data_IF_292007626158
#
_entry.id   IF_292007626158
#
_cell.length_a   1.000
_cell.length_b   1.000
_cell.length_c   1.000
_cell.angle_alpha   90.00
_cell.angle_beta   90.00
_cell.angle_gamma   90.00
#
_symmetry.space_group_name_H-M   'P 1'
#
loop_
_entity.id
_entity.type
_entity.pdbx_description
1 polymer ?
#
# COMPACT_ATOMS: atom_id res chain seq x y z
N UNK A 1 -58.10 -16.80 31.89
CA UNK A 1 -57.14 -15.97 31.98
C UNK A 1 -55.55 -16.88 32.41
N UNK A 2 -54.35 -16.70 31.63
CA UNK A 2 -53.47 -17.63 31.61
C UNK A 2 -51.91 -17.14 32.48
N UNK A 3 -51.92 -17.88 33.45
CA UNK A 3 -50.30 -17.41 34.12
C UNK A 3 -49.34 -18.06 33.30
N UNK A 4 -48.27 -17.01 33.77
CA UNK A 4 -47.01 -17.32 32.25
C UNK A 4 -46.26 -18.41 32.69
N UNK A 5 -46.26 -19.66 32.82
CA UNK A 5 -45.21 -20.45 32.87
C UNK A 5 -43.61 -20.05 31.83
N UNK A 6 -42.72 -20.43 33.35
CA UNK A 6 -41.60 -20.54 32.84
C UNK A 6 -40.92 -22.09 32.95
N UNK A 7 -40.43 -22.29 31.64
CA UNK A 7 -39.10 -23.27 31.42
C UNK A 7 -38.20 -22.61 30.23
N UNK A 8 -36.89 -23.86 30.85
CA UNK A 8 -35.69 -22.49 30.42
C UNK A 8 -34.93 -22.93 28.94
N UNK A 9 -34.59 -21.21 28.79
CA UNK A 9 -33.06 -21.11 28.06
C UNK A 9 -32.35 -21.62 27.94
N UNK A 10 -32.30 -23.02 27.63
CA UNK A 10 -30.74 -23.45 26.96
C UNK A 10 -30.32 -22.76 26.29
N UNK A 11 -29.22 -21.98 26.39
CA UNK A 11 -27.62 -21.58 25.32
C UNK A 11 -26.64 -22.84 25.85
N UNK A 12 -26.70 -23.79 24.94
CA UNK A 12 -25.52 -24.20 25.12
C UNK A 12 -23.91 -23.04 24.79
N UNK A 13 -23.13 -23.67 25.27
CA UNK A 13 -21.66 -22.90 25.28
C UNK A 13 -21.10 -21.71 24.49
N UNK A 14 -21.24 -20.79 25.32
CA UNK A 14 -19.69 -19.96 24.49
C UNK A 14 -20.03 -18.62 24.01
N UNK A 15 -21.18 -18.09 24.74
CA UNK A 15 -20.59 -16.37 24.79
C UNK A 15 -19.69 -16.00 24.81
N UNK A 16 -18.66 -15.84 24.36
CA UNK A 16 -17.37 -15.14 24.39
C UNK A 16 -17.60 -13.82 24.91
N UNK A 17 -17.79 -13.41 25.84
CA UNK A 17 -17.27 -12.59 26.40
C UNK A 17 -16.22 -12.30 26.06
N UNK A 18 -15.63 -11.71 24.89
CA UNK A 18 -14.51 -11.40 24.81
C UNK A 18 -14.76 -9.59 24.67
N UNK A 19 -14.05 -9.55 25.96
CA UNK A 19 -14.03 -8.66 26.97
C UNK A 19 -14.00 -7.36 26.30
N UNK A 20 -14.34 -6.48 26.26
CA UNK A 20 -13.38 -4.99 24.97
C UNK A 20 -12.70 -4.35 26.38
N UNK A 21 -11.55 -5.18 26.38
CA UNK A 21 -10.51 -4.64 27.11
C UNK A 21 -10.10 -3.19 26.39
N UNK A 22 -10.56 -1.91 26.86
CA UNK A 22 -9.70 -0.95 26.38
C UNK A 22 -7.79 -1.29 26.62
N UNK A 23 -7.29 -1.39 25.29
CA UNK A 23 -6.39 -1.92 25.57
C UNK A 23 -5.36 -0.25 25.67
N UNK A 24 -4.93 -0.37 26.77
CA UNK A 24 -3.87 0.99 27.21
C UNK A 24 -2.64 1.54 26.37
N UNK A 25 -2.34 2.60 25.84
CA UNK A 25 -1.54 2.83 24.80
C UNK A 25 0.17 3.53 25.97
N UNK A 26 0.63 3.05 25.76
CA UNK A 26 1.93 3.80 26.41
C UNK A 26 3.00 4.49 25.43
N UNK A 27 2.94 5.89 25.81
CA UNK A 27 4.52 6.77 25.30
C UNK A 27 5.57 6.32 25.60
N UNK A 28 6.71 5.79 25.29
CA UNK A 28 7.74 5.60 25.73
C UNK A 28 8.84 6.39 25.50
N UNK A 29 9.54 7.77 26.07
CA UNK A 29 9.95 8.82 25.59
C UNK A 29 11.95 7.90 25.34
N UNK A 30 12.31 6.84 24.87
CA UNK A 30 13.66 6.19 24.66
C UNK A 30 13.94 6.18 23.44
N UNK A 31 14.48 6.71 22.75
CA UNK A 31 14.98 6.31 21.25
C UNK A 31 15.50 5.10 21.43
N UNK A 32 14.70 4.08 20.08
CA UNK A 32 14.92 2.67 20.27
C UNK A 32 15.03 2.81 18.72
N UNK A 33 15.89 1.34 18.07
CA UNK A 33 15.62 0.45 17.21
C UNK A 33 14.31 -0.04 16.90
N UNK A 34 13.78 -0.09 16.00
CA UNK A 34 12.37 -1.04 15.93
C UNK A 34 11.77 -2.25 16.51
N UNK A 35 13.47 -3.17 16.73
CA UNK A 35 13.23 -4.27 17.06
C UNK A 35 13.68 -4.20 18.90
N UNK A 36 14.53 -3.08 18.49
CA UNK A 36 14.34 -2.78 20.34
C UNK A 36 13.72 -2.60 21.56
N UNK A 37 12.80 -1.73 20.47
CA UNK A 37 11.70 -1.02 20.85
C UNK A 37 10.63 -2.09 21.03
N UNK A 38 10.58 -3.37 20.13
CA UNK A 38 9.48 -4.06 20.73
C UNK A 38 9.68 -5.14 21.19
N UNK A 39 10.98 -5.14 21.69
CA UNK A 39 11.48 -6.39 22.75
C UNK A 39 11.29 -5.80 24.13
N UNK A 40 11.68 -4.47 24.43
CA UNK A 40 11.18 -3.86 25.43
C UNK A 40 9.74 -3.75 26.01
N UNK A 41 9.08 -3.55 24.74
CA UNK A 41 7.47 -3.20 25.06
C UNK A 41 7.19 -4.89 25.14
N UNK A 42 7.42 -5.93 24.84
CA UNK A 42 7.22 -7.21 25.06
C UNK A 42 7.91 -7.56 26.63
N UNK A 43 9.02 -7.07 27.09
CA UNK A 43 9.50 -7.35 28.36
C UNK A 43 8.62 -6.44 29.55
N UNK A 44 8.12 -5.47 29.03
CA UNK A 44 7.45 -4.50 29.96
C UNK A 44 5.96 -3.91 29.74
N UNK A 45 5.44 -4.62 28.41
CA UNK A 45 4.33 -4.36 28.52
C UNK A 45 3.61 -5.78 27.28
N UNK A 46 2.37 -5.65 26.43
CA UNK A 46 2.34 -6.86 25.43
C UNK A 46 3.01 -6.37 24.84
N UNK A 47 3.21 -5.43 23.57
CA UNK A 47 3.77 -5.91 22.36
C UNK A 47 3.75 -4.28 21.93
N UNK A 48 4.51 -3.51 20.73
CA UNK A 48 4.34 -2.51 20.19
C UNK A 48 2.85 -2.16 19.93
N UNK A 49 2.07 -0.95 19.86
CA UNK A 49 1.17 -0.55 19.79
C UNK A 49 0.33 -1.23 17.79
N UNK A 50 -0.64 -2.32 18.43
CA UNK A 50 -1.53 -2.54 17.01
C UNK A 50 -2.64 -1.30 16.90
N UNK A 51 -2.89 -0.67 15.66
CA UNK A 51 -3.52 0.42 15.09
C UNK A 51 -4.91 -0.43 14.30
N UNK A 52 -6.05 -0.30 14.77
CA UNK A 52 -7.26 -0.78 14.30
C UNK A 52 -7.96 -0.44 13.53
N UNK A 53 -8.09 0.93 13.56
CA UNK A 53 -8.99 2.39 12.97
C UNK A 53 -8.85 3.66 13.27
N UNK A 54 -9.15 4.28 12.87
CA UNK A 54 -8.94 6.06 13.45
C UNK A 54 -9.26 6.15 14.52
N UNK A 55 -9.91 6.00 15.51
CA UNK A 55 -9.93 6.49 17.32
C UNK A 55 -8.67 5.89 17.83
N UNK A 56 -8.12 4.15 17.46
CA UNK A 56 -7.20 4.27 17.38
C UNK A 56 -5.60 5.19 17.44
N UNK A 57 -5.75 5.27 16.09
CA UNK A 57 -5.31 6.66 15.83
C UNK A 57 -5.26 7.62 16.51
N UNK A 58 -6.45 8.14 16.86
CA UNK A 58 -6.58 9.14 17.23
C UNK A 58 -6.29 9.22 19.15
N UNK A 59 -6.20 8.33 18.94
CA UNK A 59 -5.92 8.10 20.76
C UNK A 59 -4.47 7.89 20.91
N UNK A 60 -3.67 7.74 20.32
CA UNK A 60 -1.98 7.67 20.07
C UNK A 60 -1.46 9.01 19.95
N UNK A 61 -1.98 9.78 18.88
CA UNK A 61 -1.56 10.99 18.20
C UNK A 61 -1.91 11.80 19.65
N UNK A 62 -2.84 12.21 20.49
CA UNK A 62 -3.03 12.30 21.75
C UNK A 62 -2.18 12.61 22.61
N UNK A 63 -1.72 11.01 22.73
CA UNK A 63 -0.95 10.88 23.90
C UNK A 63 0.20 11.32 23.55
N UNK A 64 0.70 11.08 22.19
CA UNK A 64 2.11 11.67 21.90
C UNK A 64 2.54 13.01 21.68
N UNK A 65 1.04 13.80 21.69
CA UNK A 65 1.23 15.44 21.21
C UNK A 65 1.45 15.69 22.25
N UNK A 66 2.18 15.71 23.46
CA UNK A 66 2.85 16.72 24.15
C UNK A 66 4.57 16.30 24.17
N UNK A 67 5.04 15.89 23.03
CA UNK A 67 6.44 15.88 23.24
C UNK A 67 7.02 15.76 21.59
N UNK A 68 6.13 15.62 20.62
CA UNK A 68 6.06 15.96 18.98
C UNK A 68 7.26 15.42 18.53
N UNK A 69 7.65 14.31 19.55
CA UNK A 69 8.32 13.16 18.57
C UNK A 69 7.53 11.90 17.89
N UNK A 70 8.25 11.05 16.71
CA UNK A 70 7.97 10.20 16.40
C UNK A 70 8.28 8.67 16.91
N UNK A 71 7.03 8.06 16.92
CA UNK A 71 7.28 6.72 17.53
C UNK A 71 6.83 5.23 16.85
N UNK A 72 7.47 4.36 17.06
CA UNK A 72 7.13 2.93 16.98
C UNK A 72 6.28 2.79 17.33
N UNK A 73 5.70 1.96 16.13
CA UNK A 73 4.26 0.85 16.57
C UNK A 73 4.57 -0.17 16.01
N UNK A 74 3.63 -1.09 16.12
CA UNK A 74 4.08 -2.77 15.77
C UNK A 74 3.39 -3.12 14.58
N UNK A 75 3.63 -2.15 13.74
CA UNK A 75 3.35 -2.59 11.80
C UNK A 75 4.99 -2.63 11.41
N UNK A 76 5.03 -3.51 10.96
CA UNK A 76 6.41 -3.41 10.04
C UNK A 76 6.34 -4.41 9.18
N UNK A 77 7.26 -4.11 7.97
CA UNK A 77 7.70 -4.49 6.37
C UNK A 77 7.92 -5.78 6.78
N UNK A 78 7.75 -6.80 6.30
CA UNK A 78 8.54 -8.17 6.03
C UNK A 78 8.98 -7.92 4.52
N UNK A 79 10.27 -7.18 4.21
CA UNK A 79 10.54 -6.70 2.47
C UNK A 79 10.86 -8.11 2.12
N UNK A 80 11.18 -8.84 2.22
CA UNK A 80 11.57 -10.53 2.00
C UNK A 80 10.38 -11.08 2.26
N UNK A 81 9.01 -10.57 2.51
CA UNK A 81 7.98 -11.82 1.94
C UNK A 81 7.18 -11.46 1.16
N UNK A 82 6.56 -12.88 0.90
CA UNK A 82 5.52 -12.82 -0.17
C UNK A 82 4.08 -11.59 0.23
N UNK A 83 3.76 -10.99 -0.77
CA UNK A 83 2.50 -10.35 -0.34
C UNK A 83 1.67 -11.28 0.03
N UNK A 84 0.76 -10.73 1.14
CA UNK A 84 -0.30 -11.70 1.33
C UNK A 84 -1.75 -10.96 1.12
N UNK A 85 -2.68 -11.99 0.93
CA UNK A 85 -3.63 -11.35 0.97
C UNK A 85 -4.67 -11.56 2.38
N UNK A 86 -5.25 -10.32 2.90
CA UNK A 86 -6.04 -10.07 4.09
C UNK A 86 -7.41 -9.56 3.80
N UNK A 87 -8.52 -9.45 4.43
CA UNK A 87 -9.50 -9.06 4.79
C UNK A 87 -9.48 -7.38 5.27
N UNK A 88 -10.21 -6.57 5.01
CA UNK A 88 -10.22 -5.73 5.57
C UNK A 88 -11.26 -5.67 6.78
N UNK A 89 -12.17 -6.62 7.39
CA UNK A 89 -12.84 -6.99 8.25
C UNK A 89 -11.86 -7.69 9.37
N UNK A 90 -11.96 -7.03 10.22
CA UNK A 90 -10.70 -7.59 11.11
C UNK A 90 -11.88 -9.45 11.74
N UNK A 91 -10.79 -10.55 12.07
CA UNK A 91 -11.45 -12.10 12.30
C UNK A 91 -11.86 -12.35 10.96
N UNK A 92 -11.90 -11.97 9.81
CA UNK A 92 -11.69 -12.68 8.82
C UNK A 92 -10.74 -13.30 8.03
N UNK A 93 -10.43 -14.31 7.38
CA UNK A 93 -9.38 -14.74 7.66
C UNK A 93 -9.29 -15.33 5.86
N UNK A 94 -8.15 -15.32 5.09
CA UNK A 94 -8.51 -15.35 3.41
C UNK A 94 -7.77 -16.40 3.43
N UNK A 95 -8.37 -17.74 2.64
CA UNK A 95 -8.31 -18.78 2.26
C UNK A 95 -8.45 -18.42 0.26
N UNK A 96 -6.90 -19.43 0.03
CA UNK A 96 -6.73 -19.12 -1.57
C UNK A 96 -7.65 -20.48 -1.84
N UNK A 97 -8.33 -21.50 -1.54
CA UNK A 97 -9.33 -22.52 -1.75
C UNK A 97 -10.99 -21.72 -2.20
N UNK A 98 -10.59 -20.74 -1.77
CA UNK A 98 -12.26 -19.72 -1.48
C UNK A 98 -12.48 -18.78 -2.33
N UNK A 99 -11.01 -18.76 -3.12
CA UNK A 99 -11.24 -17.67 -4.15
C UNK A 99 -11.65 -17.87 -5.35
N UNK A 100 -12.35 -16.61 -6.22
CA UNK A 100 -13.18 -16.46 -7.31
C UNK A 100 -12.63 -15.96 -8.43
N UNK A 101 -11.56 -15.80 -8.30
CA UNK A 101 -10.59 -15.13 -9.37
C UNK A 101 -11.10 -15.21 -11.41
N UNK A 102 -11.44 -13.86 -12.19
CA UNK A 102 -11.37 -14.38 -13.19
C UNK A 102 -10.30 -14.81 -13.91
N UNK A 103 -10.84 -15.55 -15.11
CA UNK A 103 -9.67 -16.03 -15.81
C UNK A 103 -9.16 -15.03 -16.46
N UNK A 104 -7.51 -15.44 -16.81
CA UNK A 104 -6.46 -14.65 -17.40
C UNK A 104 -6.06 -13.47 -16.86
N UNK A 105 -6.53 -13.39 -15.63
CA UNK A 105 -6.02 -11.79 -14.47
C UNK A 105 -5.06 -13.02 -13.25
N UNK A 106 -4.38 -14.51 -14.42
CA UNK A 106 -3.30 -14.55 -13.40
C UNK A 106 -1.41 -14.31 -13.59
N UNK A 107 -1.43 -13.18 -14.76
CA UNK A 107 -0.64 -12.61 -15.02
C UNK A 107 -0.14 -11.41 -14.13
N UNK A 108 0.57 -12.04 -13.43
CA UNK A 108 1.30 -11.06 -12.17
C UNK A 108 2.60 -10.29 -12.51
N UNK A 109 1.85 -9.76 -13.57
CA UNK A 109 3.14 -8.13 -14.24
C UNK A 109 3.09 -6.90 -12.81
N UNK A 110 4.11 -7.41 -11.53
CA UNK A 110 4.73 -6.35 -11.11
C UNK A 110 3.48 -5.18 -11.00
N UNK A 111 2.33 -5.00 -10.78
CA UNK A 111 0.91 -4.18 -10.81
C UNK A 111 0.84 -4.09 -9.60
N UNK A 112 0.57 -3.10 -8.84
CA UNK A 112 0.43 -3.03 -7.54
C UNK A 112 -1.05 -3.00 -7.24
N UNK A 113 -1.45 -4.31 -8.15
CA UNK A 113 -2.88 -4.22 -8.20
C UNK A 113 -3.34 -5.17 -6.46
N UNK A 114 -2.86 -4.54 -5.94
CA UNK A 114 -3.52 -4.79 -4.47
C UNK A 114 -4.44 -4.82 -3.75
N UNK A 115 -5.40 -4.28 -4.20
CA UNK A 115 -7.09 -3.84 -3.94
C UNK A 115 -7.71 -4.87 -4.56
N UNK A 116 -8.48 -5.55 -4.27
CA UNK A 116 -9.59 -6.37 -4.92
C UNK A 116 -11.23 -5.83 -5.50
N UNK A 117 -11.52 -5.95 -6.27
CA UNK A 117 -12.61 -5.92 -7.50
C UNK A 117 -13.15 -7.07 -7.38
N UNK A 118 -14.96 -6.40 -7.57
CA UNK A 118 -15.63 -7.58 -8.07
C UNK A 118 -16.15 -7.07 -9.66
N UNK A 119 -15.81 -8.37 -10.54
CA UNK A 119 -16.07 -8.14 -11.66
C UNK A 119 -17.59 -8.43 -12.31
N UNK A 120 -17.69 -8.54 -13.09
CA UNK A 120 -18.79 -9.54 -13.91
C UNK A 120 -19.25 -10.63 -13.89
N UNK A 121 -20.19 -11.32 -13.05
CA UNK A 121 -20.86 -12.80 -12.88
C UNK A 121 -20.23 -12.74 -10.93
N UNK A 122 -19.95 -11.76 -10.36
CA UNK A 122 -19.15 -11.85 -9.03
C UNK A 122 -17.85 -12.94 -9.20
N UNK A 123 -16.81 -12.51 -9.68
CA UNK A 123 -15.54 -12.92 -10.22
C UNK A 123 -14.53 -12.02 -9.51
N UNK A 124 -13.59 -12.05 -9.31
CA UNK A 124 -12.72 -11.02 -8.20
C UNK A 124 -11.91 -10.98 -9.20
N UNK A 125 -11.05 -9.58 -9.27
CA UNK A 125 -10.21 -8.71 -10.49
C UNK A 125 -9.08 -7.87 -9.48
N UNK A 126 -8.37 -7.77 -10.04
CA UNK A 126 -7.36 -6.87 -9.26
C UNK A 126 -6.94 -5.07 -9.37
N UNK A 127 -6.96 -4.09 -8.52
CA UNK A 127 -6.78 -3.08 -8.82
C UNK A 127 -5.45 -2.53 -7.82
N UNK A 128 -4.85 -1.65 -8.42
CA UNK A 128 -4.12 -0.63 -7.97
C UNK A 128 -5.17 0.31 -6.88
N UNK A 129 -4.72 0.40 -5.30
CA UNK A 129 -5.39 0.92 -4.12
C UNK A 129 -5.68 2.39 -4.12
N UNK A 130 -4.52 2.89 -5.32
CA UNK A 130 -4.67 4.15 -5.37
C UNK A 130 -5.40 5.00 -6.20
N UNK A 131 -6.20 3.91 -7.20
CA UNK A 131 -7.41 4.65 -8.43
C UNK A 131 -8.88 5.05 -7.38
N UNK A 132 -9.57 5.41 -7.71
CA UNK A 132 -10.78 5.98 -7.18
C UNK A 132 -11.88 5.12 -8.09
N UNK A 133 -12.62 4.45 -7.14
CA UNK A 133 -13.80 3.73 -7.71
C UNK A 133 -15.05 3.62 -6.54
N UNK A 134 -16.07 3.06 -7.34
CA UNK A 134 -17.45 2.53 -6.54
C UNK A 134 -16.82 1.51 -5.30
N UNK A 135 -17.27 1.77 -3.97
CA UNK A 135 -17.10 0.53 -3.32
C UNK A 135 -17.93 -0.10 -1.94
N UNK A 136 -18.12 -0.91 -1.85
CA UNK A 136 -19.13 -1.69 -1.07
C UNK A 136 -18.78 -1.60 0.21
N UNK A 137 -19.77 -0.98 1.18
CA UNK A 137 -19.78 -1.07 2.62
C UNK A 137 -20.65 -2.70 3.09
N UNK A 138 -20.85 -2.67 4.37
CA UNK A 138 -22.39 -2.92 4.79
C UNK A 138 -23.38 -2.68 4.51
N UNK A 139 -23.81 -1.29 4.85
CA UNK A 139 -25.27 -0.50 4.96
C UNK A 139 -25.07 0.66 3.78
N UNK A 140 -24.12 0.78 3.21
CA UNK A 140 -25.10 2.54 2.81
C UNK A 140 -23.84 1.93 1.01
N UNK A 141 -24.12 3.17 0.28
CA UNK A 141 -23.80 3.31 -0.85
C UNK A 141 -23.71 4.98 -1.48
N UNK A 142 -22.88 5.41 -2.41
CA UNK A 142 -22.44 6.57 -3.24
C UNK A 142 -21.03 7.79 -3.46
N UNK A 143 -19.85 7.18 -3.78
CA UNK A 143 -18.99 8.38 -3.74
C UNK A 143 -17.66 7.62 -4.10
N UNK A 144 -16.72 8.10 -5.39
CA UNK A 144 -15.35 7.43 -5.64
C UNK A 144 -14.25 7.44 -4.43
N UNK A 145 -13.71 6.56 -4.44
CA UNK A 145 -12.94 6.50 -3.19
C UNK A 145 -11.53 5.74 -3.74
N UNK A 146 -10.73 6.28 -3.23
CA UNK A 146 -9.38 5.19 -2.87
C UNK A 146 -9.37 4.20 -2.42
N UNK A 147 -8.90 2.74 -2.20
CA UNK A 147 -8.90 1.77 -1.59
C UNK A 147 -9.57 1.78 0.02
N UNK A 148 -7.96 2.42 0.45
CA UNK A 148 -8.19 3.07 1.89
C UNK A 148 -8.63 4.63 2.45
N UNK A 149 -9.68 5.00 1.57
CA UNK A 149 -10.60 6.22 1.71
C UNK A 149 -11.51 5.15 2.28
N UNK A 150 -12.09 4.40 1.02
CA UNK A 150 -13.47 3.97 1.19
C UNK A 150 -13.56 3.20 2.49
N UNK A 151 -12.31 2.45 2.93
CA UNK A 151 -12.30 1.22 4.06
C UNK A 151 -12.34 2.26 5.34
N UNK A 152 -11.92 3.56 5.14
CA UNK A 152 -11.91 4.72 6.28
C UNK A 152 -13.66 4.82 6.25
N UNK A 153 -14.20 5.18 5.53
CA UNK A 153 -15.52 5.92 5.08
C UNK A 153 -16.30 4.56 5.70
N UNK A 154 -16.00 3.63 5.29
CA UNK A 154 -16.99 2.21 5.70
C UNK A 154 -16.84 1.85 7.24
N UNK A 155 -15.54 2.22 7.89
CA UNK A 155 -15.55 1.84 9.36
C UNK A 155 -16.16 3.20 10.45
N UNK A 156 -16.23 4.39 9.42
CA UNK A 156 -16.99 5.17 10.11
C UNK A 156 -18.22 5.34 10.11
N UNK A 157 -18.92 5.09 9.09
CA UNK A 157 -20.14 5.36 8.91
C UNK A 157 -21.05 4.10 9.09
N UNK A 158 -20.38 2.96 8.79
CA UNK A 158 -20.87 1.65 8.32
C UNK A 158 -19.76 0.38 9.70
N UNK A 159 -19.95 -0.59 8.98
CA UNK A 159 -19.04 -1.85 9.79
C UNK A 159 -17.54 -1.56 9.12
N UNK A 160 -17.45 -2.14 7.91
CA UNK A 160 -16.58 -2.07 7.17
C UNK A 160 -16.59 -2.19 5.68
N UNK A 161 -15.23 -2.29 4.51
CA UNK A 161 -15.83 -2.63 3.28
C UNK A 161 -16.44 -3.88 3.69
N UNK A 162 -17.20 -4.39 2.62
CA UNK A 162 -17.83 -6.07 2.72
C UNK A 162 -16.59 -6.91 2.16
N UNK A 163 -16.18 -7.77 3.07
CA UNK A 163 -15.32 -8.88 3.39
C UNK A 163 -15.76 -10.34 3.55
N UNK A 164 -14.96 -11.54 2.66
CA UNK A 164 -14.81 -12.29 3.16
C UNK A 164 -16.05 -13.33 1.82
N UNK A 165 -15.84 -14.71 1.79
CA UNK A 165 -17.22 -15.48 0.71
C UNK A 165 -18.10 -15.03 1.20
N UNK A 166 -18.28 -15.62 1.94
CA UNK A 166 -19.90 -15.51 2.72
C UNK A 166 -20.70 -14.12 2.33
N UNK A 167 -20.20 -13.05 2.36
CA UNK A 167 -20.75 -12.26 2.17
C UNK A 167 -21.12 -11.88 0.93
N UNK A 168 -19.72 -11.96 -0.30
CA UNK A 168 -19.68 -11.47 -1.42
C UNK A 168 -20.89 -12.16 -2.41
N UNK A 169 -21.47 -14.15 -1.80
CA UNK A 169 -22.03 -14.95 -2.34
C UNK A 169 -23.99 -13.73 -1.95
N UNK A 170 -23.88 -12.82 -0.95
CA UNK A 170 -25.32 -12.19 -0.55
C UNK A 170 -25.73 -11.85 -1.83
N UNK A 171 -26.88 -12.98 -2.19
CA UNK A 171 -27.80 -11.65 -3.57
C UNK A 171 -28.23 -10.73 -4.13
N UNK A 172 -27.63 -9.61 -2.88
CA UNK A 172 -28.17 -7.99 -2.78
C UNK A 172 -26.82 -7.25 -3.28
N UNK A 173 -25.51 -7.96 -3.12
CA UNK A 173 -24.30 -7.75 -3.76
C UNK A 173 -24.39 -8.12 -4.79
N UNK A 174 -25.23 -9.54 -5.61
CA UNK A 174 -25.61 -9.66 -6.94
C UNK A 174 -25.90 -8.42 -7.92
N UNK A 175 -26.84 -8.30 -7.43
CA UNK A 175 -27.77 -7.27 -7.97
C UNK A 175 -27.30 -5.85 -7.98
N UNK A 176 -26.36 -5.11 -7.09
CA UNK A 176 -26.01 -4.29 -7.37
C UNK A 176 -24.69 -4.17 -7.92
N UNK A 177 -23.99 -4.89 -8.39
CA UNK A 177 -23.19 -5.86 -9.59
C UNK A 177 -23.02 -5.52 -11.18
N UNK A 178 -24.61 -6.47 -10.92
CA UNK A 178 -25.50 -6.36 -12.26
C UNK A 178 -26.24 -5.27 -12.34
N UNK A 179 -26.08 -4.57 -11.93
CA UNK A 179 -26.64 -3.10 -11.89
C UNK A 179 -25.61 -1.98 -12.64
N UNK A 180 -24.77 -2.19 -11.81
CA UNK A 180 -23.77 -0.58 -11.97
C UNK A 180 -22.86 -0.68 -12.85
N UNK A 181 -22.47 -1.71 -13.69
CA UNK A 181 -21.17 -1.89 -14.45
C UNK A 181 -19.87 -1.13 -13.81
N UNK A 182 -19.81 -1.32 -12.48
CA UNK A 182 -18.98 0.16 -12.08
C UNK A 182 -17.64 -0.89 -11.10
N UNK A 183 -17.77 -1.92 -11.57
CA UNK A 183 -16.48 -2.71 -10.96
C UNK A 183 -16.03 -2.29 -9.29
N UNK A 184 -16.93 -2.30 -8.32
CA UNK A 184 -16.53 -1.38 -7.16
C UNK A 184 -15.75 -2.34 -6.39
N UNK A 185 -14.76 -1.60 -5.50
CA UNK A 185 -13.91 -2.42 -4.34
C UNK A 185 -14.79 -3.22 -3.38
N UNK A 186 -14.14 -4.00 -3.16
CA UNK A 186 -14.34 -4.74 -1.49
C UNK A 186 -12.92 -4.88 -0.53
N UNK A 187 -13.33 -5.56 0.36
CA UNK A 187 -12.12 -5.65 1.09
C UNK A 187 -11.20 -6.28 1.08
N UNK A 188 -10.81 -6.87 0.10
CA UNK A 188 -9.42 -8.06 -0.07
C UNK A 188 -8.60 -6.75 -0.38
N UNK A 189 -7.46 -7.17 0.13
CA UNK A 189 -5.76 -6.38 -0.87
C UNK A 189 -5.12 -6.68 -0.02
N UNK A 190 -3.52 -6.78 -0.58
CA UNK A 190 -2.72 -7.34 -0.28
C UNK A 190 -1.27 -6.45 -0.25
N UNK A 191 -0.38 -6.32 1.03
CA UNK A 191 0.88 -6.20 0.78
C UNK A 191 2.02 -6.74 2.01
N UNK A 192 3.25 -6.14 1.92
CA UNK A 192 4.24 -6.85 2.83
C UNK A 192 4.09 -6.98 4.05
N UNK A 193 2.81 -5.70 4.56
CA UNK A 193 3.42 -5.34 6.04
C UNK A 193 2.66 -6.19 7.04
N UNK A 194 2.80 -6.75 8.36
CA UNK A 194 2.78 -7.23 9.42
C UNK A 194 2.24 -6.26 10.70
N UNK A 195 1.52 -6.60 11.64
CA UNK A 195 1.46 -6.67 12.95
C UNK A 195 2.25 -7.28 13.67
N UNK A 196 3.47 -6.62 14.78
CA UNK A 196 3.89 -7.00 15.20
C UNK A 196 3.43 -8.66 16.33
N UNK A 197 2.18 -8.15 16.73
CA UNK A 197 1.38 -9.00 17.68
C UNK A 197 0.63 -10.12 16.67
N UNK A 198 1.07 -10.23 15.76
CA UNK A 198 0.66 -11.43 14.73
C UNK A 198 -0.70 -11.75 14.06
N UNK A 199 -1.61 -9.79 14.25
CA UNK A 199 -2.84 -9.52 13.99
C UNK A 199 -3.25 -9.60 12.24
N UNK A 200 -3.91 -9.99 11.82
CA UNK A 200 -4.58 -9.82 10.54
C UNK A 200 -5.18 -8.20 10.45
N UNK A 201 -5.08 -7.09 10.97
CA UNK A 201 -5.45 -5.89 10.81
C UNK A 201 -5.58 -5.09 9.53
N UNK A 202 -6.27 -4.53 9.21
CA UNK A 202 -6.25 -4.10 7.52
C UNK A 202 -6.01 -2.70 7.70
N UNK A 203 -5.69 -1.95 8.94
CA UNK A 203 -5.54 -0.45 8.91
C UNK A 203 -4.08 -0.05 8.23
N UNK A 204 -4.16 0.81 7.19
CA UNK A 204 -2.64 1.08 6.92
C UNK A 204 -3.22 2.74 6.50
N UNK A 205 -3.44 3.86 7.22
CA UNK A 205 -3.96 5.19 7.34
C UNK A 205 -3.31 5.67 8.26
N UNK A 206 -1.89 6.23 7.73
CA UNK A 206 -1.21 6.74 8.67
C UNK A 206 -1.02 8.13 8.93
N UNK A 207 -1.62 8.80 8.09
CA UNK A 207 -1.52 10.52 7.57
C UNK A 207 -2.11 11.29 7.45
N UNK A 208 -2.96 11.64 8.33
CA UNK A 208 -3.66 13.32 8.36
C UNK A 208 -3.44 14.41 9.45
N UNK A 209 -2.28 13.92 9.89
CA UNK A 209 -1.38 15.22 11.03
C UNK A 209 -0.16 15.71 10.88
N UNK A 210 0.78 14.43 9.53
CA UNK A 210 2.11 14.38 9.88
C UNK A 210 2.45 15.06 8.41
N UNK A 211 1.40 15.72 7.61
CA UNK A 211 1.84 16.16 6.28
C UNK A 211 2.66 17.68 6.35
N UNK A 212 3.21 17.83 7.39
CA UNK A 212 4.54 18.77 7.84
C UNK A 212 5.71 17.98 7.49
N UNK A 213 5.39 16.51 7.28
CA UNK A 213 6.67 16.07 6.49
C UNK A 213 7.11 16.44 5.10
N UNK A 214 8.07 17.93 5.29
CA UNK A 214 9.00 18.54 4.12
C UNK A 214 9.97 17.38 3.91
N UNK A 215 9.94 16.53 3.15
CA UNK A 215 11.72 15.84 2.78
C UNK A 215 12.01 17.06 2.00
N UNK A 216 13.51 16.72 2.46
CA UNK A 216 14.50 17.83 2.29
C UNK A 216 14.44 18.35 0.49
N UNK A 217 13.95 19.16 -0.03
CA UNK A 217 13.69 19.14 -1.43
C UNK A 217 14.98 19.30 -2.31
N UNK A 218 15.95 19.32 -1.57
CA UNK A 218 17.35 19.56 -2.12
C UNK A 218 18.28 18.35 -1.71
N UNK A 219 17.52 16.52 -1.86
CA UNK A 219 18.05 15.53 -1.82
C UNK A 219 18.14 15.16 -3.85
N UNK A 220 17.84 15.65 -4.78
CA UNK A 220 18.07 15.45 -6.20
C UNK A 220 18.43 16.66 -6.93
N UNK A 221 19.04 16.60 -8.04
CA UNK A 221 19.01 17.23 -8.65
C UNK A 221 18.76 16.84 -10.47
N UNK A 222 18.12 17.74 -11.42
CA UNK A 222 17.51 17.35 -12.65
C UNK A 222 19.06 18.32 -13.19
N UNK A 223 19.49 17.60 -14.21
CA UNK A 223 20.59 17.63 -15.13
C UNK A 223 20.05 17.49 -16.73
N UNK A 224 20.12 19.07 -17.11
CA UNK A 224 19.37 19.39 -18.53
C UNK A 224 20.28 19.12 -19.71
N UNK A 225 21.33 18.09 -19.45
CA UNK A 225 22.36 17.46 -20.60
C UNK A 225 21.28 16.16 -21.34
N UNK A 226 22.04 16.46 -22.55
CA UNK A 226 21.70 14.91 -23.46
C UNK A 226 22.67 13.80 -23.19
N UNK A 227 22.17 12.76 -22.33
CA UNK A 227 22.93 11.60 -22.01
C UNK A 227 23.02 10.01 -22.90
N UNK A 228 23.28 9.37 -22.82
CA UNK A 228 22.98 7.75 -23.02
C UNK A 228 23.10 7.58 -21.11
N UNK A 229 21.92 6.42 -20.89
CA UNK A 229 21.75 6.10 -19.47
C UNK A 229 23.02 5.76 -18.85
N UNK A 230 24.03 4.53 -19.52
CA UNK A 230 25.77 4.33 -19.01
C UNK A 230 26.06 6.13 -18.90
N UNK A 231 26.28 7.09 -19.65
CA UNK A 231 27.03 8.15 -19.54
C UNK A 231 26.06 9.16 -18.12
N UNK A 232 24.65 9.35 -18.52
CA UNK A 232 24.06 9.75 -17.21
C UNK A 232 24.71 9.17 -15.68
N UNK A 233 24.52 7.97 -15.61
CA UNK A 233 25.46 7.22 -14.49
C UNK A 233 26.40 7.53 -14.08
N UNK A 234 27.39 7.68 -15.08
CA UNK A 234 28.85 7.96 -14.79
C UNK A 234 28.81 9.62 -14.04
N UNK A 235 27.79 10.41 -15.17
CA UNK A 235 28.42 11.72 -14.38
C UNK A 235 27.76 12.05 -13.45
N UNK A 236 26.63 10.63 -13.30
CA UNK A 236 25.79 11.39 -11.44
C UNK A 236 27.22 10.82 -10.54
N UNK A 237 28.01 9.75 -10.74
CA UNK A 237 28.95 9.40 -10.18
C UNK A 237 29.97 10.06 -9.92
N UNK A 238 30.40 10.78 -10.87
CA UNK A 238 31.50 11.54 -10.84
C UNK A 238 30.89 13.28 -10.08
N UNK A 239 30.06 13.88 -10.60
CA UNK A 239 29.95 15.46 -9.57
C UNK A 239 28.66 15.44 -8.86
N UNK A 240 27.93 14.24 -8.49
CA UNK A 240 26.67 13.70 -7.59
C UNK A 240 26.76 12.37 -6.52
N UNK A 241 26.10 11.76 -6.15
CA UNK A 241 25.50 10.53 -5.36
C UNK A 241 26.05 9.53 -6.43
N UNK A 242 24.78 9.44 -7.19
CA UNK A 242 24.01 7.94 -8.31
C UNK A 242 22.84 8.91 -9.20
N UNK A 243 22.62 7.92 -9.64
CA UNK A 243 21.26 8.40 -10.63
C UNK A 243 20.27 7.92 -9.45
N UNK A 244 19.31 8.50 -9.89
CA UNK A 244 17.74 8.55 -9.05
C UNK A 244 17.47 7.13 -8.39
N UNK A 245 17.05 6.69 -7.26
CA UNK A 245 16.51 5.47 -7.14
C UNK A 245 15.09 6.05 -6.63
N UNK A 246 13.67 5.37 -6.65
CA UNK A 246 12.42 5.81 -6.51
C UNK A 246 12.20 3.95 -5.41
N UNK A 247 12.07 4.79 -4.20
CA UNK A 247 11.34 3.66 -3.49
C UNK A 247 9.97 3.51 -3.15
N UNK A 248 9.57 4.66 -3.15
CA UNK A 248 7.81 4.93 -2.77
C UNK A 248 7.32 6.23 -3.20
N UNK A 249 5.80 6.26 -3.10
CA UNK A 249 5.34 7.15 -3.57
C UNK A 249 5.39 8.61 -3.33
N UNK A 250 5.81 9.32 -1.58
CA UNK A 250 6.62 10.94 -1.73
C UNK A 250 7.75 10.87 -3.08
N UNK A 251 8.84 10.13 -3.13
CA UNK A 251 10.22 9.85 -3.63
C UNK A 251 9.60 10.28 -5.48
N UNK A 252 8.64 9.53 -5.98
CA UNK A 252 8.07 10.01 -6.86
C UNK A 252 7.12 10.90 -7.20
N UNK A 253 6.58 11.40 -6.32
CA UNK A 253 5.74 12.87 -5.95
C UNK A 253 6.54 13.73 -6.00
N UNK A 254 7.55 14.19 -5.53
CA UNK A 254 8.82 15.06 -5.65
C UNK A 254 9.77 15.26 -7.06
N UNK A 255 10.12 13.80 -7.21
CA UNK A 255 10.93 13.67 -8.29
C UNK A 255 10.33 14.05 -9.80
N UNK A 256 9.12 14.08 -9.85
CA UNK A 256 8.16 14.58 -10.75
C UNK A 256 7.78 15.90 -11.02
N UNK A 257 8.29 16.31 -9.68
CA UNK A 257 7.90 18.13 -10.20
C UNK A 257 9.58 18.62 -10.54
N UNK A 258 10.75 18.24 -10.19
CA UNK A 258 11.74 18.34 -11.18
C UNK A 258 11.74 18.06 -12.16
N UNK A 259 11.20 16.62 -12.89
CA UNK A 259 11.30 16.01 -14.30
C UNK A 259 10.37 17.01 -15.11
N UNK A 260 9.32 17.43 -14.15
CA UNK A 260 8.80 18.78 -15.44
C UNK A 260 9.43 20.14 -15.97
N UNK A 261 10.35 20.34 -15.73
CA UNK A 261 11.15 20.99 -15.74
C UNK A 261 12.59 20.60 -17.27
N UNK A 262 12.20 19.49 -16.93
CA UNK A 262 13.45 18.93 -18.29
C UNK A 262 12.79 19.29 -19.68
N UNK A 263 13.54 19.57 -20.41
CA UNK A 263 13.59 19.55 -21.80
C UNK A 263 13.22 18.27 -23.02
N UNK A 264 13.69 17.26 -22.17
CA UNK A 264 13.19 16.21 -23.32
C UNK A 264 12.29 15.07 -23.18
N UNK A 265 11.62 14.52 -23.61
CA UNK A 265 10.39 13.77 -23.06
C UNK A 265 10.20 13.03 -21.95
N UNK A 266 11.47 12.69 -21.97
CA UNK A 266 11.45 11.77 -20.98
C UNK A 266 12.85 11.88 -19.64
N UNK A 267 13.08 11.69 -18.86
CA UNK A 267 14.09 11.90 -17.96
C UNK A 267 14.78 10.46 -17.74
N UNK A 268 16.28 10.24 -17.56
CA UNK A 268 16.56 8.83 -16.94
C UNK A 268 16.36 9.22 -15.39
N UNK A 269 16.36 7.88 -14.75
CA UNK A 269 16.33 7.29 -13.78
C UNK A 269 17.11 6.09 -13.29
N UNK A 270 17.64 5.87 -12.49
CA UNK A 270 18.45 4.81 -11.92
C UNK A 270 18.38 3.45 -11.78
N UNK A 271 17.05 2.81 -12.60
CA UNK A 271 16.34 1.97 -13.27
C UNK A 271 16.55 1.51 -14.27
N UNK A 272 17.86 -0.17 -14.28
CA UNK A 272 18.17 -0.52 -15.06
C UNK A 272 17.57 -2.15 -15.36
N UNK A 273 17.75 -2.75 -16.92
CA UNK A 273 17.10 -4.24 -16.56
C UNK A 273 18.81 -5.07 -16.99
N UNK A 274 18.65 -5.92 -15.88
CA UNK A 274 19.68 -6.88 -15.62
C UNK A 274 19.56 -8.20 -16.45
N UNK A 275 19.60 -8.36 -17.72
CA UNK A 275 19.08 -9.24 -18.84
C UNK A 275 19.87 -10.42 -18.37
N UNK A 276 20.84 -11.07 -17.91
CA UNK A 276 21.31 -11.80 -17.28
C UNK A 276 20.88 -12.67 -16.10
N UNK A 277 19.91 -11.88 -15.12
CA UNK A 277 19.27 -11.80 -14.20
C UNK A 277 17.76 -12.57 -14.60
N UNK A 278 17.31 -11.80 -15.65
CA UNK A 278 15.66 -10.94 -15.89
C UNK A 278 15.28 -10.54 -15.20
N UNK A 279 15.64 -9.20 -14.94
CA UNK A 279 15.15 -8.58 -14.16
C UNK A 279 15.45 -7.23 -13.60
N UNK A 280 14.99 -6.03 -13.57
CA UNK A 280 14.93 -5.01 -13.21
C UNK A 280 15.83 -4.42 -11.47
N UNK A 281 17.18 -3.73 -11.50
CA UNK A 281 17.52 -3.15 -10.39
C UNK A 281 17.79 -1.82 -10.59
N UNK A 282 17.88 -1.03 -8.97
CA UNK A 282 18.29 0.46 -9.44
C UNK A 282 20.31 0.37 -8.79
N UNK A 283 20.36 1.51 -9.34
CA UNK A 283 21.99 1.62 -9.26
C UNK A 283 22.08 1.55 -7.80
N UNK A 284 21.30 1.92 -6.94
CA UNK A 284 21.79 1.63 -5.83
C UNK A 284 22.03 0.43 -4.92
N UNK A 285 21.77 -0.46 -5.77
CA UNK A 285 21.27 -2.11 -5.15
C UNK A 285 20.42 -2.53 -4.50
N UNK A 286 19.57 -1.50 -4.79
CA UNK A 286 18.04 -1.63 -4.06
C UNK A 286 17.00 -2.44 -4.63
N UNK A 287 16.52 -3.50 -4.44
CA UNK A 287 15.60 -4.26 -4.89
C UNK A 287 14.06 -3.23 -5.43
N UNK A 288 13.89 -3.63 -6.79
CA UNK A 288 12.39 -2.88 -6.84
C UNK A 288 11.14 -3.09 -6.36
N UNK A 289 11.07 -2.41 -4.99
CA UNK A 289 9.57 -2.59 -4.31
C UNK A 289 8.49 -1.76 -4.49
N UNK A 290 8.60 -0.52 -5.30
CA UNK A 290 7.72 0.70 -5.81
C UNK A 290 8.51 0.86 -7.05
N UNK A 291 6.92 0.88 -7.96
CA UNK A 291 7.11 0.46 -9.57
C UNK A 291 5.94 1.49 -10.37
N UNK A 292 6.20 2.31 -11.07
CA UNK A 292 5.44 3.36 -11.77
C UNK A 292 5.04 3.05 -12.57
N UNK A 293 5.11 2.13 -13.65
CA UNK A 293 5.45 2.07 -14.83
C UNK A 293 3.99 2.16 -16.40
N UNK A 294 4.49 3.21 -16.92
CA UNK A 294 3.08 3.09 -17.71
C UNK A 294 3.06 1.99 -18.51
N UNK A 295 3.18 0.99 -18.88
CA UNK A 295 3.34 -0.60 -19.35
C UNK A 295 4.16 -1.81 -18.87
N UNK A 296 3.84 -2.55 -19.00
CA UNK A 296 4.57 -3.85 -18.66
C UNK A 296 5.67 -3.62 -19.55
N UNK A 297 6.74 -3.31 -18.85
CA UNK A 297 8.27 -3.33 -19.76
C UNK A 297 8.26 -4.87 -20.53
N UNK A 298 9.07 -4.88 -21.58
CA UNK A 298 9.22 -6.03 -22.69
C UNK A 298 10.60 -6.72 -22.24
N UNK A 299 10.18 -7.98 -21.65
CA UNK A 299 12.00 -8.43 -20.69
C UNK A 299 12.46 -9.38 -22.45
N UNK A 300 12.66 -8.52 -23.66
CA UNK A 300 12.88 -8.90 -25.11
C UNK A 300 14.30 -8.13 -25.20
N UNK A 301 14.45 -7.26 -24.79
CA UNK A 301 16.04 -6.44 -25.01
C UNK A 301 17.30 -6.46 -24.30
N UNK A 302 18.20 -6.11 -24.41
CA UNK A 302 19.49 -6.59 -23.30
C UNK A 302 19.94 -5.28 -22.80
N UNK A 303 19.68 -3.82 -24.01
CA UNK A 303 19.71 -2.71 -23.66
C UNK A 303 18.99 -1.79 -23.65
N UNK A 304 18.48 -1.99 -21.94
CA UNK A 304 17.22 -1.22 -21.93
C UNK A 304 17.53 -0.43 -20.61
N UNK A 305 16.79 0.61 -20.10
CA UNK A 305 16.94 1.27 -19.12
C UNK A 305 15.41 1.91 -18.75
N UNK A 306 14.95 2.55 -17.36
CA UNK A 306 14.06 3.20 -17.21
C UNK A 306 13.79 4.55 -17.31
N UNK A 307 12.93 5.17 -17.97
CA UNK A 307 13.22 6.50 -17.98
C UNK A 307 11.42 6.88 -17.49
N UNK A 308 11.65 8.00 -16.91
CA UNK A 308 10.52 8.69 -16.46
C UNK A 308 10.10 9.81 -17.20
N UNK A 309 8.47 9.73 -17.78
CA UNK A 309 7.62 10.96 -18.46
C UNK A 309 7.97 12.23 -17.75
N UNK A 310 8.52 13.32 -18.57
CA UNK A 310 8.30 14.67 -18.56
C UNK A 310 6.90 15.00 -18.50
N UNK A 311 6.21 14.69 -19.09
CA UNK A 311 4.82 15.30 -19.36
C UNK A 311 4.01 14.40 -18.77
N UNK A 312 2.56 14.21 -18.77
CA UNK A 312 1.29 13.69 -18.50
C UNK A 312 1.69 12.78 -17.15
N UNK A 313 1.55 11.66 -17.06
CA UNK A 313 0.85 10.87 -16.31
C UNK A 313 2.47 10.60 -14.77
N UNK A 314 3.97 10.89 -15.39
CA UNK A 314 5.13 10.63 -14.93
C UNK A 314 5.57 9.37 -14.70
N UNK A 315 4.98 8.86 -15.73
CA UNK A 315 4.75 6.87 -15.73
C UNK A 315 6.40 6.91 -16.07
N UNK A 316 6.78 5.57 -15.80
CA UNK A 316 8.23 4.72 -16.08
C UNK A 316 8.33 4.27 -17.76
N UNK A 317 8.77 4.38 -18.94
CA UNK A 317 9.20 3.34 -19.54
C UNK A 317 10.49 2.56 -19.49
N UNK A 318 10.03 1.80 -20.68
CA UNK A 318 11.97 1.15 -20.79
C UNK A 318 12.12 1.96 -22.13
N UNK A 319 13.72 2.19 -22.41
CA UNK A 319 14.17 3.10 -23.70
C UNK A 319 15.42 2.25 -23.40
N UNK A 320 15.92 2.40 -24.79
CA UNK A 320 16.84 2.10 -25.16
C UNK A 320 18.47 2.71 -24.72
N UNK A 321 19.21 2.06 -24.48
CA UNK A 321 20.18 2.80 -23.32
C UNK A 321 21.39 3.53 -24.78
N UNK A 322 20.96 3.36 -25.97
CA UNK A 322 21.29 4.33 -26.75
C UNK A 322 20.72 5.53 -26.92
N UNK A 323 19.70 5.56 -26.03
CA UNK A 323 18.47 7.65 -26.73
C UNK A 323 19.69 7.72 -25.39
N UNK A 324 19.00 9.34 -25.88
CA UNK A 324 19.66 10.41 -25.29
C UNK A 324 18.95 11.15 -24.14
N UNK A 325 18.33 11.12 -23.20
CA UNK A 325 17.82 12.06 -22.30
C UNK A 325 18.19 12.77 -21.26
N UNK A 326 17.62 13.94 -20.51
CA UNK A 326 17.92 14.57 -19.40
C UNK A 326 17.58 13.82 -18.53
N UNK A 327 18.61 13.57 -17.18
CA UNK A 327 18.31 12.72 -16.08
C UNK A 327 18.58 13.45 -15.09
N UNK A 328 18.34 12.84 -13.90
CA UNK A 328 18.19 13.23 -12.43
C UNK A 328 19.32 11.88 -11.59
N UNK A 329 19.62 13.31 -10.58
CA UNK A 329 21.02 12.46 -9.45
C UNK A 329 20.48 12.73 -7.79
N UNK A 330 20.98 11.96 -7.49
CA UNK A 330 20.57 11.87 -6.25
C UNK A 330 21.81 12.55 -5.80
N UNK A 331 21.75 13.57 -4.64
CA UNK A 331 22.89 14.82 -4.06
C UNK A 331 23.46 14.32 -3.00
N UNK A 332 24.29 14.14 -2.97
CA UNK A 332 25.06 13.70 -1.61
C UNK A 332 25.06 14.31 0.12
#
# INVERSE_FOLDING_TARGET
>A
MSSPLSFPVSCHSTCCFMDCQLYQFHYIKEAKKWTEAQQYCREKHTDLATVTNMKDMKRLINISARDQSEAWIGLYNKTLGTRTWYWSLPGVEFSVNETNWNQGESNDCGKQENCGLLVNTSKWGYASCSIQRYFLCYNGENSHFTWQEAQSYCREKHTDLISGTKQLQDGEVEKVIKSTHRKPFFGLFRDTWRWSDGSSFSFRHWNLQFNNYQPNRDKVILIKENKTWEDALYYCRGHHRDLVTITNMDDQRWIQEKVKNASTPFVWIGLHYAWSLHFWVWVSDEEVIYENWASCPQMDDCDVSGAMETRGGHKWLEKKDSETFNFICSKN
#
